data_IF_958880252287
#
_entry.id   IF_958880252287
#
_cell.length_a   1.000
_cell.length_b   1.000
_cell.length_c   1.000
_cell.angle_alpha   90.00
_cell.angle_beta   90.00
_cell.angle_gamma   90.00
#
_symmetry.space_group_name_H-M   'P 1'
#
loop_
_entity.id
_entity.type
_entity.pdbx_description
1 polymer ?
#
# COMPACT_ATOMS: atom_id res chain seq x y z
N UNK A 1 1.38 -41.28 9.94
CA UNK A 1 0.84 -40.93 8.66
C UNK A 1 1.09 -38.68 8.99
N UNK A 2 1.93 -38.20 8.39
CA UNK A 2 1.97 -36.91 8.87
C UNK A 2 1.29 -35.91 7.47
N UNK A 3 -0.11 -35.83 8.07
CA UNK A 3 -0.87 -34.84 7.16
C UNK A 3 -0.39 -33.79 6.11
N UNK A 4 -0.04 -33.33 5.73
CA UNK A 4 0.42 -32.39 4.81
C UNK A 4 -0.96 -31.68 4.11
N UNK A 5 -1.08 -30.42 4.13
CA UNK A 5 -2.47 -29.46 3.09
C UNK A 5 -2.14 -29.61 1.81
N UNK A 6 -2.75 -29.90 1.32
CA UNK A 6 -2.84 -30.27 -0.77
C UNK A 6 -1.95 -28.70 -1.06
N UNK A 7 -2.41 -27.64 -0.27
CA UNK A 7 -2.42 -26.44 -0.77
C UNK A 7 -1.12 -25.82 -1.00
N UNK A 8 0.07 -26.46 -0.71
CA UNK A 8 1.60 -26.15 -0.50
C UNK A 8 1.95 -26.92 -1.96
N UNK A 9 1.60 -27.40 -2.56
CA UNK A 9 2.18 -28.06 -3.77
C UNK A 9 2.12 -27.57 -5.46
N UNK A 10 0.82 -26.40 -4.95
CA UNK A 10 0.50 -25.98 -6.60
C UNK A 10 0.80 -24.28 -7.00
N UNK A 11 1.34 -23.59 -5.75
CA UNK A 11 2.49 -22.36 -5.79
C UNK A 11 3.46 -22.65 -6.19
N UNK A 12 4.26 -23.76 -5.54
CA UNK A 12 5.56 -23.38 -5.82
C UNK A 12 5.45 -24.27 -7.81
N UNK A 13 5.06 -25.09 -8.43
CA UNK A 13 5.29 -25.47 -9.48
C UNK A 13 5.52 -24.35 -10.40
N UNK A 14 4.76 -23.80 -10.60
CA UNK A 14 4.33 -22.04 -12.07
C UNK A 14 5.79 -21.02 -11.35
N UNK A 15 6.56 -21.41 -10.57
CA UNK A 15 7.88 -20.31 -10.03
C UNK A 15 8.97 -20.40 -10.67
N UNK A 16 9.23 -22.15 -10.67
CA UNK A 16 10.29 -22.53 -11.11
C UNK A 16 10.72 -22.51 -12.66
N UNK A 17 10.11 -21.94 -13.65
CA UNK A 17 10.21 -22.31 -15.12
C UNK A 17 10.97 -20.91 -15.72
N UNK A 18 11.02 -20.01 -14.74
CA UNK A 18 11.82 -18.63 -15.14
C UNK A 18 12.79 -18.28 -13.94
N UNK A 19 13.99 -18.45 -14.39
CA UNK A 19 15.43 -18.45 -13.03
C UNK A 19 15.95 -17.30 -13.01
N UNK A 20 15.22 -16.52 -13.13
CA UNK A 20 15.80 -15.18 -12.41
C UNK A 20 14.89 -14.09 -12.09
N UNK A 21 13.47 -14.44 -12.39
CA UNK A 21 12.37 -13.32 -11.58
C UNK A 21 12.77 -13.54 -9.67
N UNK A 22 12.87 -14.61 -9.17
CA UNK A 22 13.00 -14.94 -7.69
C UNK A 22 13.95 -13.72 -6.71
N UNK A 23 14.89 -14.35 -7.28
CA UNK A 23 15.93 -13.63 -6.67
C UNK A 23 15.74 -12.01 -6.37
N UNK A 24 15.78 -11.28 -8.00
CA UNK A 24 15.03 -10.05 -7.86
C UNK A 24 14.00 -9.29 -7.56
N UNK A 25 13.22 -10.26 -7.33
CA UNK A 25 11.92 -10.02 -6.58
C UNK A 25 12.00 -10.09 -4.72
N UNK A 26 13.24 -11.07 -4.31
CA UNK A 26 13.65 -11.25 -2.98
C UNK A 26 14.50 -9.93 -2.92
N UNK A 27 15.20 -9.64 -3.70
CA UNK A 27 16.17 -8.35 -3.24
C UNK A 27 15.25 -6.94 -3.11
N UNK A 28 14.24 -6.82 -4.23
CA UNK A 28 13.43 -5.70 -4.17
C UNK A 28 12.18 -5.63 -2.85
N UNK A 29 12.11 -6.38 -2.65
CA UNK A 29 11.38 -6.69 -1.74
C UNK A 29 11.95 -6.48 -0.37
N UNK A 30 12.81 -7.04 0.04
CA UNK A 30 14.09 -6.53 1.29
C UNK A 30 14.09 -5.48 0.72
N UNK A 31 14.91 -4.86 0.37
CA UNK A 31 15.12 -3.05 -0.09
C UNK A 31 13.59 -2.11 0.39
N UNK A 32 12.47 -2.31 -0.53
CA UNK A 32 11.53 -2.63 0.17
C UNK A 32 11.01 -2.20 2.08
N UNK A 33 11.41 -3.44 2.24
CA UNK A 33 11.26 -3.85 3.70
C UNK A 33 12.33 -2.89 4.53
N UNK A 34 13.77 -2.60 3.80
CA UNK A 34 14.08 -2.14 4.66
C UNK A 34 14.19 -0.44 4.66
N UNK A 35 13.41 0.14 3.55
CA UNK A 35 12.99 1.34 3.43
C UNK A 35 11.83 1.90 4.07
N UNK A 36 10.60 0.99 4.28
CA UNK A 36 9.69 1.05 4.95
C UNK A 36 10.17 1.22 6.94
N UNK A 37 11.05 0.28 7.23
CA UNK A 37 11.56 -0.27 8.48
C UNK A 37 12.38 1.41 8.47
N UNK A 38 13.39 2.06 7.64
CA UNK A 38 13.74 3.55 7.89
C UNK A 38 13.01 4.88 8.18
N UNK A 39 12.26 4.26 7.21
CA UNK A 39 10.75 5.19 7.34
C UNK A 39 10.01 5.65 8.47
N UNK A 40 10.12 3.86 9.23
CA UNK A 40 9.10 4.19 10.53
C UNK A 40 9.61 4.50 11.38
N UNK A 41 11.01 3.74 11.24
CA UNK A 41 11.66 4.04 13.41
C UNK A 41 13.18 3.99 12.95
N UNK A 42 13.06 4.70 11.75
CA UNK A 42 15.22 5.51 11.78
C UNK A 42 15.26 6.53 12.23
N UNK A 43 16.45 7.09 12.57
CA UNK A 43 16.88 8.23 13.08
C UNK A 43 17.19 9.84 12.55
N UNK A 44 16.51 9.98 10.99
CA UNK A 44 16.37 10.94 10.60
C UNK A 44 15.18 11.12 9.75
N UNK A 45 14.56 11.97 10.27
CA UNK A 45 13.53 13.20 10.29
C UNK A 45 12.50 13.28 11.41
N UNK A 46 12.00 14.40 11.18
CA UNK A 46 11.30 14.80 11.97
C UNK A 46 9.88 14.06 12.12
N UNK A 47 8.87 13.57 12.74
CA UNK A 47 7.64 13.05 12.88
C UNK A 47 6.52 13.42 11.28
N UNK A 48 7.34 14.92 10.94
CA UNK A 48 6.40 15.41 9.51
C UNK A 48 7.09 15.54 8.38
N UNK A 49 8.35 15.10 8.33
CA UNK A 49 8.98 14.72 6.96
C UNK A 49 8.10 14.09 6.10
N UNK A 50 8.02 14.65 4.81
CA UNK A 50 7.37 13.71 3.34
C UNK A 50 8.74 13.00 2.89
N UNK A 51 8.62 12.50 2.69
CA UNK A 51 9.64 11.04 2.02
C UNK A 51 8.78 10.80 0.56
N UNK A 52 9.50 10.68 -0.27
CA UNK A 52 8.88 10.15 -1.53
C UNK A 52 8.66 8.83 -1.72
N UNK A 53 7.14 8.57 -2.59
CA UNK A 53 6.55 6.97 -1.90
C UNK A 53 7.42 6.25 -3.17
N UNK A 54 7.65 5.07 -2.92
CA UNK A 54 8.48 4.42 -4.31
C UNK A 54 8.10 2.73 -3.76
N UNK A 55 8.06 2.59 -4.82
CA UNK A 55 7.32 1.13 -4.91
C UNK A 55 8.30 0.04 -5.80
N UNK A 56 8.22 -1.62 -5.01
CA UNK A 56 9.08 -2.23 -5.43
C UNK A 56 8.61 -2.74 -6.79
N UNK A 57 7.48 -2.36 -7.23
CA UNK A 57 6.21 -2.67 -8.99
C UNK A 57 6.39 -1.74 -9.46
N UNK A 58 6.10 -0.33 -9.31
CA UNK A 58 5.67 0.68 -10.07
C UNK A 58 7.06 1.52 -9.95
N UNK A 59 7.93 1.70 -9.26
CA UNK A 59 9.53 2.90 -9.10
C UNK A 59 8.77 4.03 -8.18
N UNK A 60 9.35 4.89 -8.44
CA UNK A 60 8.70 6.52 -8.19
C UNK A 60 7.05 6.55 -8.49
N UNK A 61 6.78 7.12 -7.90
CA UNK A 61 5.47 7.28 -8.21
C UNK A 61 5.09 9.03 -8.94
N UNK A 62 4.41 8.77 -10.24
CA UNK A 62 4.04 10.25 -11.26
C UNK A 62 3.46 11.20 -10.27
N UNK A 63 4.63 12.41 -10.99
CA UNK A 63 3.24 13.71 -9.85
C UNK A 63 1.95 13.96 -9.86
N UNK A 64 1.39 13.32 -11.18
CA UNK A 64 0.33 13.31 -11.10
C UNK A 64 -0.63 12.18 -12.02
N UNK A 65 -1.45 11.22 -11.47
CA UNK A 65 -2.28 10.02 -11.50
C UNK A 65 -4.06 10.13 -11.90
N UNK A 66 -4.49 10.02 -12.91
CA UNK A 66 -6.06 10.48 -13.14
C UNK A 66 -6.30 12.09 -12.77
N UNK A 67 -5.13 13.19 -12.96
CA UNK A 67 -5.69 14.08 -13.07
C UNK A 67 -5.82 14.46 -11.42
N UNK A 68 -5.27 13.36 -10.65
CA UNK A 68 -4.96 14.15 -8.98
C UNK A 68 -3.77 14.32 -9.05
N UNK A 69 -3.46 15.30 -8.35
CA UNK A 69 -1.80 15.37 -8.04
C UNK A 69 -1.54 14.67 -6.94
N UNK A 70 -0.19 14.00 -6.96
CA UNK A 70 0.16 13.33 -5.57
C UNK A 70 0.51 14.18 -4.43
N UNK A 71 0.18 14.00 -3.07
CA UNK A 71 0.22 14.68 -2.12
C UNK A 71 1.64 14.02 -1.60
N UNK A 72 1.97 15.27 -1.31
CA UNK A 72 3.55 15.94 -0.61
C UNK A 72 4.12 16.54 0.55
N UNK A 73 2.53 16.55 1.58
CA UNK A 73 2.54 16.91 3.06
C UNK A 73 1.33 15.92 3.42
N UNK A 74 1.59 15.86 4.87
CA UNK A 74 0.72 14.96 5.40
C UNK A 74 -0.72 15.74 5.85
N UNK A 75 -0.82 17.07 5.63
CA UNK A 75 -2.35 17.59 5.67
C UNK A 75 -2.84 17.63 4.07
N UNK A 76 -1.95 17.38 2.98
CA UNK A 76 -2.81 17.21 1.52
C UNK A 76 -3.28 15.79 1.74
N UNK A 77 -2.56 14.57 2.65
CA UNK A 77 -3.13 13.75 2.37
C UNK A 77 -4.29 13.45 3.53
N UNK A 78 -5.12 14.13 4.25
CA UNK A 78 -5.97 14.41 5.35
C UNK A 78 -6.98 15.20 4.39
N UNK A 79 -6.51 15.79 3.49
CA UNK A 79 -7.66 16.16 2.94
C UNK A 79 -8.19 15.50 1.77
N UNK A 80 -7.19 14.84 1.23
CA UNK A 80 -8.30 13.65 0.43
C UNK A 80 -9.57 13.12 0.85
N UNK A 81 -10.47 12.68 -0.56
CA UNK A 81 -11.44 11.91 -0.28
C UNK A 81 -10.85 10.31 -0.18
N UNK A 82 -11.83 9.55 0.05
CA UNK A 82 -11.78 8.01 -0.24
C UNK A 82 -10.95 7.63 -1.29
N UNK A 83 -12.07 7.79 -2.33
CA UNK A 83 -11.69 7.58 -3.66
C UNK A 83 -10.06 8.00 -4.29
N UNK A 84 -9.54 9.10 -3.83
CA UNK A 84 -8.26 9.62 -3.95
C UNK A 84 -7.09 9.30 -3.15
N UNK A 85 -7.54 8.65 -1.67
CA UNK A 85 -6.75 7.81 -1.00
C UNK A 85 -6.22 5.81 -1.91
N UNK A 86 -7.33 5.70 -2.12
CA UNK A 86 -7.56 5.09 -2.99
C UNK A 86 -6.46 5.06 -4.86
N UNK A 87 -7.09 6.13 -5.15
CA UNK A 87 -5.65 6.20 -6.45
C UNK A 87 -4.44 6.34 -6.14
N UNK A 88 -4.11 7.31 -4.82
CA UNK A 88 -2.86 6.98 -4.09
C UNK A 88 -2.14 5.74 -4.24
N UNK A 89 -2.86 5.54 -2.91
CA UNK A 89 -2.06 3.57 -2.71
C UNK A 89 -2.19 3.21 -3.93
N UNK A 90 -2.78 3.51 -4.92
CA UNK A 90 -2.62 2.31 -6.19
C UNK A 90 -1.78 2.70 -6.78
N UNK A 91 -1.22 4.22 -7.01
CA UNK A 91 -0.30 4.71 -7.86
C UNK A 91 1.10 4.47 -7.01
N UNK A 92 1.01 3.89 -5.82
CA UNK A 92 2.21 3.22 -5.25
C UNK A 92 2.73 1.44 -5.13
N UNK A 93 1.76 1.34 -6.45
CA UNK A 93 1.55 -0.16 -6.49
C UNK A 93 1.02 -0.82 -5.31
N UNK A 94 0.27 -0.52 -4.83
CA UNK A 94 -0.86 -1.04 -3.55
C UNK A 94 -2.45 -1.16 -4.06
N UNK A 95 -3.14 -2.20 -3.53
CA UNK A 95 -4.44 -1.94 -3.76
C UNK A 95 -5.11 -1.19 -2.61
N UNK A 96 -6.29 -0.50 -2.88
CA UNK A 96 -7.13 0.03 -2.29
C UNK A 96 -8.57 -0.80 -1.89
N UNK A 97 -8.56 -2.04 -2.15
CA UNK A 97 -9.05 -3.32 -1.62
C UNK A 97 -8.54 -3.91 -1.27
N UNK A 98 -9.19 -5.18 -0.63
CA UNK A 98 -8.95 -6.09 -0.23
C UNK A 98 -8.93 -6.76 -1.14
N UNK A 99 -7.65 -7.62 -1.60
CA UNK A 99 -7.38 -8.55 -2.51
C UNK A 99 -7.84 -10.06 -2.58
N UNK A 100 -8.41 -10.57 -1.64
CA UNK A 100 -8.72 -11.61 -0.92
C UNK A 100 -10.43 -11.77 -1.28
N UNK A 101 -10.92 -10.54 -1.41
CA UNK A 101 -12.68 -10.45 -1.25
C UNK A 101 -12.94 -9.30 -2.34
N UNK A 102 -12.05 -8.44 -2.02
CA UNK A 102 -12.50 -7.08 -3.28
C UNK A 102 -13.20 -6.11 -1.99
N UNK A 103 -13.56 -6.50 -0.55
CA UNK A 103 -14.21 -4.96 0.25
C UNK A 103 -12.90 -4.33 0.19
N UNK A 104 -13.72 -2.83 0.29
CA UNK A 104 -12.86 -2.00 -0.13
C UNK A 104 -12.20 -1.76 1.41
N UNK A 105 -11.15 -1.03 1.20
CA UNK A 105 -10.28 -0.15 2.76
C UNK A 105 -10.80 0.76 3.30
N UNK A 106 -10.84 1.02 4.43
CA UNK A 106 -11.93 1.97 5.08
C UNK A 106 -10.84 2.85 4.92
N UNK A 107 -11.06 4.09 5.37
CA UNK A 107 -10.58 5.52 5.26
C UNK A 107 -8.96 5.56 6.14
N UNK A 108 -8.90 4.95 7.20
CA UNK A 108 -8.06 4.98 8.61
C UNK A 108 -7.66 3.73 7.92
N UNK A 109 -7.54 2.86 7.17
CA UNK A 109 -7.00 1.35 6.47
C UNK A 109 -5.70 2.58 5.59
N UNK A 110 -6.06 3.42 4.82
CA UNK A 110 -5.75 3.80 3.72
C UNK A 110 -4.54 4.91 3.78
N UNK A 111 -5.17 5.38 5.03
CA UNK A 111 -4.25 6.64 5.58
C UNK A 111 -3.12 5.91 6.38
N UNK A 112 -3.44 4.98 7.11
CA UNK A 112 -1.82 3.99 7.55
C UNK A 112 -1.19 3.66 6.58
N UNK A 113 -2.09 3.19 5.36
CA UNK A 113 -0.68 2.54 4.79
C UNK A 113 -0.29 3.47 4.15
N UNK A 114 -0.85 4.55 3.52
CA UNK A 114 -0.13 5.76 2.91
C UNK A 114 1.00 6.31 4.04
N UNK A 115 1.17 6.51 5.29
CA UNK A 115 2.11 7.15 6.15
C UNK A 115 3.14 6.50 6.87
N UNK A 116 2.82 4.63 6.46
CA UNK A 116 3.66 3.51 6.20
C UNK A 116 4.68 4.01 5.30
N UNK A 117 4.24 4.20 4.01
CA UNK A 117 4.66 4.22 2.88
C UNK A 117 5.60 5.77 2.50
N UNK A 118 4.73 6.64 3.16
CA UNK A 118 6.13 7.68 3.26
C UNK A 118 6.54 7.57 4.40
N UNK A 119 7.03 7.60 5.56
CA UNK A 119 7.68 7.65 6.70
C UNK A 119 7.10 8.59 7.52
N UNK A 120 5.66 9.22 7.47
CA UNK A 120 5.33 10.47 8.24
C UNK A 120 4.45 9.83 8.51
N UNK A 121 3.78 10.65 9.97
CA UNK A 121 2.96 10.55 10.36
C UNK A 121 2.25 11.97 11.26
N UNK A 122 1.06 12.23 11.26
CA UNK A 122 0.67 14.06 12.10
C UNK A 122 0.67 13.53 13.15
N UNK A 123 1.35 14.96 13.05
CA UNK A 123 2.09 15.21 15.09
C UNK A 123 1.07 14.79 16.47
N UNK A 124 -0.10 14.75 15.88
CA UNK A 124 -0.62 14.54 17.66
C UNK A 124 -1.52 13.32 17.76
N UNK A 125 -1.56 12.23 16.24
CA UNK A 125 -2.34 11.07 16.24
C UNK A 125 -3.76 11.26 16.04
N UNK A 126 -4.16 12.48 16.10
CA UNK A 126 -5.50 12.94 16.52
C UNK A 126 -6.56 12.04 15.13
N UNK A 127 -6.00 11.59 13.82
CA UNK A 127 -6.66 11.01 12.80
C UNK A 127 -7.18 9.42 13.39
N UNK A 128 -6.18 8.93 13.98
CA UNK A 128 -6.83 7.85 14.73
C UNK A 128 -7.59 7.83 16.09
N UNK A 129 -7.21 8.49 17.17
CA UNK A 129 -7.70 9.10 18.09
C UNK A 129 -9.77 9.39 17.73
N UNK A 130 -9.89 9.85 16.94
CA UNK A 130 -11.12 10.27 16.30
C UNK A 130 -11.65 9.56 15.30
N UNK A 131 -11.07 8.50 15.07
CA UNK A 131 -12.07 7.25 14.58
C UNK A 131 -13.25 7.02 15.03
N UNK A 132 -14.27 6.74 14.29
CA UNK A 132 -15.10 5.71 14.87
C UNK A 132 -14.57 4.06 15.07
N UNK A 133 -15.72 4.05 16.17
CA UNK A 133 -15.38 2.31 16.36
C UNK A 133 -15.33 1.41 14.95
N UNK A 134 -16.35 1.52 14.24
CA UNK A 134 -16.41 0.85 13.10
C UNK A 134 -16.64 1.68 12.02
N UNK A 135 -15.06 1.91 11.23
CA UNK A 135 -15.28 2.64 10.10
C UNK A 135 -16.02 2.00 8.66
N UNK A 136 -16.99 3.01 8.51
CA UNK A 136 -17.65 3.16 7.17
C UNK A 136 -16.90 2.80 6.20
N UNK A 137 -16.71 2.18 5.43
CA UNK A 137 -15.96 1.95 3.65
C UNK A 137 -17.07 2.42 2.98
N UNK A 138 -16.44 3.33 2.16
CA UNK A 138 -16.90 4.44 1.07
C UNK A 138 -17.03 3.79 -0.79
N UNK A 139 -15.94 3.08 -0.36
CA UNK A 139 -15.64 2.68 -2.15
C UNK A 139 -16.55 1.83 -2.69
N UNK A 140 -16.77 1.99 -3.68
CA UNK A 140 -17.38 0.68 -4.13
C UNK A 140 -17.24 -0.52 -4.18
N UNK A 141 -18.18 -1.63 -4.13
CA UNK A 141 -17.63 -2.75 -3.86
C UNK A 141 -16.58 -3.70 -5.20
N UNK A 142 -15.30 -4.49 -5.17
CA UNK A 142 -15.08 -4.94 -6.03
C UNK A 142 -15.10 -6.58 -6.17
N UNK A 143 -14.83 -6.84 -6.99
CA UNK A 143 -14.32 -8.29 -7.03
C UNK A 143 -13.05 -8.14 -6.50
N UNK A 144 -12.41 -9.47 -6.45
CA UNK A 144 -11.40 -9.76 -5.82
C UNK A 144 -10.20 -10.08 -6.94
N UNK A 145 -10.37 -9.92 -8.31
CA UNK A 145 -9.96 -10.14 -9.43
C UNK A 145 -9.60 -8.06 -9.85
N UNK A 146 -10.93 -7.97 -9.98
CA UNK A 146 -10.60 -6.38 -10.02
C UNK A 146 -9.67 -5.64 -8.92
N UNK A 147 -10.12 -5.68 -7.43
CA UNK A 147 -8.99 -5.28 -6.75
C UNK A 147 -7.52 -5.85 -6.82
N UNK A 148 -7.20 -6.34 -7.47
CA UNK A 148 -5.62 -6.30 -8.35
C UNK A 148 -5.13 -6.14 -9.01
N UNK A 149 -5.94 -6.38 -10.35
CA UNK A 149 -5.82 -5.88 -11.57
C UNK A 149 -6.65 -4.38 -11.93
N UNK A 150 -7.00 -4.15 -11.11
CA UNK A 150 -7.30 -2.74 -11.62
C UNK A 150 -6.07 -1.46 -11.47
N UNK A 151 -5.22 -1.43 -12.77
CA UNK A 151 -4.37 -0.89 -12.87
C UNK A 151 -4.71 0.66 -13.29
N UNK A 152 -3.82 1.50 -13.03
CA UNK A 152 -3.75 3.03 -13.31
C UNK A 152 -4.81 3.58 -14.46
N UNK A 153 -5.29 4.14 -14.43
CA UNK A 153 -5.53 5.04 -15.33
C UNK A 153 -5.33 6.60 -15.15
#
# INVERSE_FOLDING_TARGET
>A
MTYRPKKFRFRHKRNVLWGRPLENNRRNFTKFLNTLAVRLFGTHTSSTSWTTIYSPVTGPIPERVNGLDMPTTVDEVLALNDDQLGRVLRAAGACSHNPGNGTGFNRFEMLGMIFALTGSRPEDGTVWTNAPNVPVVVLPPRTAEQAVTMRFN
#
